data_IF_539517182012
#
_entry.id   IF_539517182012
#
_cell.length_a   1.000
_cell.length_b   1.000
_cell.length_c   1.000
_cell.angle_alpha   90.00
_cell.angle_beta   90.00
_cell.angle_gamma   90.00
#
_symmetry.space_group_name_H-M   'P 1'
#
loop_
_entity.id
_entity.type
_entity.pdbx_description
1 polymer ?
#
# COMPACT_ATOMS: atom_id res chain seq x y z
N UNK A 1 14.91 13.65 5.90
CA UNK A 1 13.84 12.89 5.22
C UNK A 1 12.50 13.26 5.74
N UNK A 2 11.68 14.17 5.60
CA UNK A 2 10.24 14.04 6.33
C UNK A 2 9.47 12.54 6.40
N UNK A 3 9.14 12.54 6.94
CA UNK A 3 8.45 11.02 7.57
C UNK A 3 6.93 11.24 8.09
N UNK A 4 6.21 10.36 7.37
CA UNK A 4 4.85 10.53 7.22
C UNK A 4 4.63 9.45 8.25
N UNK A 5 3.97 10.15 9.79
CA UNK A 5 3.48 9.66 10.47
C UNK A 5 2.50 8.49 10.50
N UNK A 6 2.31 6.82 10.66
CA UNK A 6 1.79 5.63 10.41
C UNK A 6 1.79 5.44 9.38
N UNK A 7 2.84 5.89 8.32
CA UNK A 7 3.69 4.61 7.24
C UNK A 7 4.11 3.77 7.71
N UNK A 8 4.18 2.84 7.44
CA UNK A 8 4.73 1.43 7.66
C UNK A 8 5.16 1.23 5.91
N UNK A 9 4.80 1.44 4.83
CA UNK A 9 6.04 1.06 3.22
C UNK A 9 5.40 2.12 2.52
N UNK A 10 6.44 2.70 1.88
CA UNK A 10 5.87 3.27 0.17
C UNK A 10 6.35 2.87 -0.66
N UNK A 11 5.77 2.74 -1.67
CA UNK A 11 5.76 2.05 -3.01
C UNK A 11 5.61 2.96 -4.38
N UNK A 12 6.72 3.17 -4.85
CA UNK A 12 6.32 4.04 -6.40
C UNK A 12 5.52 2.96 -7.38
N UNK A 13 4.24 3.66 -7.73
CA UNK A 13 3.13 2.42 -8.44
C UNK A 13 3.75 2.70 -10.10
N UNK A 14 3.78 4.44 -10.05
CA UNK A 14 4.19 4.74 -11.57
C UNK A 14 4.96 5.81 -11.19
N UNK A 15 6.13 6.00 -11.84
CA UNK A 15 6.68 7.08 -12.23
C UNK A 15 6.91 8.37 -13.11
N UNK A 16 7.58 9.36 -12.61
CA UNK A 16 6.44 10.82 -13.50
C UNK A 16 7.11 10.92 -14.63
N UNK A 17 7.78 10.08 -15.46
CA UNK A 17 7.78 9.87 -17.15
C UNK A 17 7.53 11.23 -17.71
N UNK A 18 7.04 10.98 -18.63
CA UNK A 18 6.26 11.84 -19.86
C UNK A 18 4.85 13.05 -18.74
N UNK A 19 4.75 12.31 -17.92
CA UNK A 19 3.04 11.76 -17.00
C UNK A 19 3.19 13.56 -16.67
N UNK A 20 4.42 13.64 -15.73
CA UNK A 20 4.42 15.01 -14.70
C UNK A 20 3.84 15.23 -13.41
N UNK A 21 3.50 13.37 -13.00
CA UNK A 21 3.26 13.10 -12.25
C UNK A 21 3.96 11.79 -11.17
N UNK A 22 3.86 11.34 -10.25
CA UNK A 22 4.09 9.78 -9.66
C UNK A 22 2.94 9.17 -8.73
N UNK A 23 2.97 8.48 -9.34
CA UNK A 23 2.00 7.40 -8.23
C UNK A 23 2.36 6.66 -7.25
N UNK A 24 2.02 6.91 -6.07
CA UNK A 24 2.99 6.07 -4.71
C UNK A 24 2.07 5.57 -4.05
N UNK A 25 1.75 4.25 -3.93
CA UNK A 25 1.14 3.23 -2.64
C UNK A 25 2.01 3.86 -1.44
N UNK A 26 0.82 4.25 -0.70
CA UNK A 26 1.36 4.01 1.03
C UNK A 26 0.74 2.90 2.11
N UNK A 27 1.27 2.01 2.43
CA UNK A 27 0.79 1.45 3.48
C UNK A 27 0.40 1.94 4.87
N UNK A 28 -0.62 1.80 5.47
CA UNK A 28 -0.60 2.41 6.51
C UNK A 28 -0.30 1.23 8.11
N UNK A 29 -0.09 1.89 8.87
CA UNK A 29 -0.12 0.64 9.99
C UNK A 29 -1.23 0.17 10.59
N UNK A 30 -1.50 -0.69 11.40
CA UNK A 30 -2.76 -1.52 11.51
C UNK A 30 -3.16 -0.10 12.74
N UNK A 31 -4.99 -0.12 12.26
CA UNK A 31 -5.75 1.03 12.60
C UNK A 31 -5.56 2.76 12.79
N UNK A 32 -4.79 3.05 11.98
CA UNK A 32 -4.24 4.50 11.13
C UNK A 32 -4.91 4.75 10.33
N UNK A 33 -5.12 6.04 9.73
CA UNK A 33 -6.00 6.35 8.41
C UNK A 33 -4.45 7.51 8.41
N UNK A 34 -3.68 7.63 6.72
CA UNK A 34 -2.35 8.23 6.92
C UNK A 34 -2.71 9.16 5.80
N UNK A 35 -3.99 8.96 5.24
CA UNK A 35 -4.45 9.90 4.35
C UNK A 35 -4.38 11.61 4.85
N UNK A 36 -4.82 11.79 5.77
CA UNK A 36 -4.59 13.57 6.44
C UNK A 36 -3.16 13.98 6.39
N UNK A 37 -2.30 12.78 6.98
CA UNK A 37 -0.70 12.95 7.40
C UNK A 37 -0.30 13.38 5.96
N UNK A 38 -0.63 12.38 5.19
CA UNK A 38 0.59 12.41 4.07
C UNK A 38 -0.06 13.69 3.13
N UNK A 39 -1.06 13.87 2.95
CA UNK A 39 -2.05 15.07 2.20
C UNK A 39 -1.28 16.36 3.08
N UNK A 40 -0.92 16.22 4.09
CA UNK A 40 -0.48 17.67 5.02
C UNK A 40 0.69 17.88 4.77
N UNK A 41 2.04 16.37 3.66
CA UNK A 41 3.12 16.43 4.39
C UNK A 41 3.24 17.08 2.78
N UNK A 42 2.61 15.80 1.88
CA UNK A 42 2.98 16.47 -0.03
C UNK A 42 2.69 18.46 -0.15
N UNK A 43 1.67 18.57 0.64
CA UNK A 43 1.24 20.24 0.55
C UNK A 43 2.22 21.07 0.89
N UNK A 44 2.99 20.64 2.52
CA UNK A 44 3.69 21.49 2.96
C UNK A 44 5.38 21.21 2.15
N UNK A 45 5.45 20.16 1.36
CA UNK A 45 6.87 20.33 0.43
C UNK A 45 6.32 21.09 -0.84
N UNK A 46 5.24 21.54 -1.56
CA UNK A 46 5.04 22.16 -2.47
C UNK A 46 4.68 21.12 -3.20
N UNK A 47 4.20 19.61 -2.88
CA UNK A 47 3.99 18.93 -4.17
C UNK A 47 2.85 19.03 -4.50
N UNK A 48 2.21 19.32 -5.39
CA UNK A 48 0.61 19.48 -5.80
C UNK A 48 -0.04 18.17 -5.88
N UNK A 49 -0.88 17.82 -4.72
CA UNK A 49 -1.69 16.50 -4.25
C UNK A 49 -3.01 16.26 -5.65
N UNK A 50 -3.16 15.68 -6.34
CA UNK A 50 -4.19 15.60 -7.61
C UNK A 50 -4.98 14.41 -7.44
N UNK A 51 -5.08 13.69 -6.21
CA UNK A 51 -5.87 12.22 -6.09
C UNK A 51 -5.14 11.73 -4.80
N UNK A 52 -6.00 11.58 -3.41
CA UNK A 52 -6.11 10.14 -2.62
C UNK A 52 -7.13 9.31 -2.86
N UNK A 53 -6.93 7.99 -2.58
CA UNK A 53 -8.10 6.78 -2.86
C UNK A 53 -7.42 6.03 -1.43
N UNK A 54 -8.20 5.42 -1.20
CA UNK A 54 -8.42 4.07 -0.33
C UNK A 54 -8.31 2.74 -0.99
N UNK A 55 -7.17 2.64 -1.69
CA UNK A 55 -7.17 0.91 -1.91
C UNK A 55 -7.23 -0.11 -1.40
N UNK A 56 -8.55 -0.76 -1.25
CA UNK A 56 -8.76 -1.95 -0.56
C UNK A 56 -8.17 -2.68 -1.23
N UNK A 57 -7.17 -4.20 -0.67
CA UNK A 57 -7.42 -5.71 -0.97
C UNK A 57 -8.65 -6.42 -1.91
N UNK A 58 -8.34 -6.80 -2.87
CA UNK A 58 -9.57 -7.05 -3.60
C UNK A 58 -9.84 -8.55 -2.58
N UNK A 59 -11.15 -9.06 -2.44
CA UNK A 59 -11.82 -10.32 -2.04
C UNK A 59 -11.33 -11.54 -2.49
N UNK A 60 -10.79 -11.18 -4.20
CA UNK A 60 -10.19 -12.13 -5.03
C UNK A 60 -8.52 -12.20 -4.12
N UNK A 61 -7.85 -11.56 -4.08
CA UNK A 61 -6.46 -11.04 -3.08
C UNK A 61 -6.60 -12.17 -1.93
N UNK A 62 -7.50 -11.48 -0.80
CA UNK A 62 -8.00 -12.50 0.13
C UNK A 62 -8.20 -14.19 -0.31
N UNK A 63 -8.86 -14.57 -1.41
CA UNK A 63 -9.02 -15.69 -1.38
C UNK A 63 -8.00 -16.63 -2.02
N UNK A 64 -6.72 -15.70 -2.86
CA UNK A 64 -5.97 -16.06 -3.43
C UNK A 64 -4.84 -16.57 -2.23
N UNK A 65 -4.38 -15.39 -1.39
CA UNK A 65 -3.94 -15.66 -0.01
C UNK A 65 -4.09 -17.06 0.84
N UNK A 66 -5.57 -17.45 1.05
CA UNK A 66 -5.86 -17.79 1.81
C UNK A 66 -6.06 -19.46 1.10
N UNK A 67 -6.24 -19.48 0.19
CA UNK A 67 -6.34 -21.11 -0.51
C UNK A 67 -4.47 -21.47 -1.18
N UNK A 68 -3.81 -20.57 -1.25
CA UNK A 68 -2.32 -20.50 -1.31
C UNK A 68 -1.50 -21.52 0.57
N UNK A 69 -2.26 -20.60 1.14
CA UNK A 69 -1.57 -20.80 2.71
C UNK A 69 -2.30 -22.49 2.86
N UNK A 70 -3.78 -22.67 2.56
CA UNK A 70 -4.45 -24.15 2.74
C UNK A 70 -3.62 -25.01 2.13
N UNK A 71 -3.16 -25.04 0.75
CA UNK A 71 -2.79 -25.72 -0.13
C UNK A 71 -1.30 -25.92 0.48
N UNK A 72 -0.16 -25.51 0.84
CA UNK A 72 0.64 -25.17 1.66
C UNK A 72 0.70 -26.13 3.02
N UNK A 73 -0.39 -26.05 3.42
CA UNK A 73 -0.33 -26.98 4.95
C UNK A 73 -1.35 -28.28 4.58
N UNK A 74 -1.59 -28.02 3.38
CA UNK A 74 -1.96 -29.93 3.10
C UNK A 74 -0.47 -30.36 2.70
N UNK A 75 0.01 -30.02 1.79
CA UNK A 75 1.49 -30.58 1.07
C UNK A 75 2.46 -30.94 2.53
N UNK A 76 2.42 -30.36 3.26
CA UNK A 76 3.22 -30.47 4.26
C UNK A 76 3.27 -31.28 5.19
N UNK A 77 2.23 -31.69 4.81
CA UNK A 77 1.35 -32.98 5.84
C UNK A 77 1.52 -34.65 5.43
N UNK A 78 2.22 -35.26 3.86
CA UNK A 78 2.13 -36.18 3.61
C UNK A 78 3.50 -37.00 3.68
N UNK A 79 3.92 -36.54 4.43
CA UNK A 79 5.98 -36.92 4.66
C UNK A 79 6.32 -37.37 5.59
N UNK A 80 5.56 -37.42 6.93
CA UNK A 80 6.03 -37.97 7.90
C UNK A 80 5.03 -39.61 8.34
#
# INVERSE_FOLDING_TARGET
>A
MARVSGVSKVEVVDEAGDKGYSVVALKARDGYDVREEAARTVIQNGWPLREIRLERASLEEFFVQVTAAQAMARSGGEGA
#
